data_IF_091582429700
#
_entry.id   IF_091582429700
#
_cell.length_a   1.000
_cell.length_b   1.000
_cell.length_c   1.000
_cell.angle_alpha   90.00
_cell.angle_beta   90.00
_cell.angle_gamma   90.00
#
_symmetry.space_group_name_H-M   'P 1'
#
loop_
_entity.id
_entity.type
_entity.pdbx_description
1 polymer ?
#
# COMPACT_ATOMS: atom_id res chain seq x y z
N UNK A 1 -26.83 -5.17 -36.29
CA UNK A 1 -26.28 -5.30 -34.57
C UNK A 1 -25.58 -6.36 -35.17
N UNK A 2 -24.16 -6.15 -34.82
CA UNK A 2 -22.73 -7.42 -35.04
C UNK A 2 -23.21 -8.06 -33.67
N UNK A 3 -23.42 -9.29 -33.60
CA UNK A 3 -22.83 -10.36 -32.63
C UNK A 3 -22.29 -10.47 -31.66
N UNK A 4 -21.31 -10.02 -31.04
CA UNK A 4 -19.55 -10.68 -30.72
C UNK A 4 -19.92 -11.78 -30.40
N UNK A 5 -18.81 -12.37 -30.55
CA UNK A 5 -18.35 -13.55 -30.26
C UNK A 5 -18.49 -14.09 -28.88
N UNK A 6 -18.71 -15.50 -28.33
CA UNK A 6 -19.17 -15.63 -27.02
C UNK A 6 -17.86 -15.32 -26.12
N UNK A 7 -16.74 -15.59 -26.63
CA UNK A 7 -15.20 -15.15 -25.76
C UNK A 7 -14.98 -13.94 -25.56
N UNK A 8 -15.46 -12.65 -26.69
CA UNK A 8 -15.90 -11.55 -26.20
C UNK A 8 -16.67 -10.74 -25.12
N UNK A 9 -17.74 -11.31 -25.32
CA UNK A 9 -18.98 -11.24 -24.42
C UNK A 9 -18.22 -11.75 -23.00
N UNK A 10 -17.67 -12.81 -22.74
CA UNK A 10 -17.19 -13.27 -21.66
C UNK A 10 -16.64 -12.56 -20.83
N UNK A 11 -15.08 -11.94 -21.82
CA UNK A 11 -14.14 -10.81 -21.44
C UNK A 11 -14.97 -10.00 -20.93
N UNK A 12 -16.20 -9.35 -21.42
CA UNK A 12 -16.56 -7.92 -21.21
C UNK A 12 -16.66 -8.23 -20.22
N UNK A 13 -17.62 -9.43 -19.32
CA UNK A 13 -18.68 -9.36 -17.93
C UNK A 13 -17.43 -9.74 -17.24
N UNK A 14 -16.66 -10.06 -17.43
CA UNK A 14 -15.11 -10.41 -16.11
C UNK A 14 -14.66 -9.41 -16.06
N UNK A 15 -14.61 -8.37 -16.89
CA UNK A 15 -13.51 -6.93 -16.86
C UNK A 15 -14.92 -5.79 -15.93
N UNK A 16 -16.18 -6.17 -16.85
CA UNK A 16 -16.94 -5.35 -15.77
C UNK A 16 -16.96 -5.99 -14.43
N UNK A 17 -17.24 -7.15 -14.23
CA UNK A 17 -17.54 -7.51 -12.52
C UNK A 17 -16.11 -7.26 -11.70
N UNK A 18 -14.40 -7.31 -12.16
CA UNK A 18 -13.70 -7.09 -11.72
C UNK A 18 -13.87 -5.64 -11.62
N UNK A 19 -14.18 -4.74 -12.11
CA UNK A 19 -13.95 -3.07 -11.59
C UNK A 19 -15.06 -2.53 -11.02
N UNK A 20 -16.67 -3.54 -11.11
CA UNK A 20 -17.23 -3.62 -9.86
C UNK A 20 -16.78 -3.99 -8.63
N UNK A 21 -16.33 -4.96 -8.13
CA UNK A 21 -15.45 -5.51 -7.23
C UNK A 21 -13.86 -4.58 -6.57
N UNK A 22 -13.49 -3.57 -7.71
CA UNK A 22 -12.52 -3.11 -7.37
C UNK A 22 -12.90 -1.81 -7.02
N UNK A 23 -13.90 -0.99 -7.54
CA UNK A 23 -14.70 -0.14 -6.80
C UNK A 23 -15.12 0.05 -5.26
N UNK A 24 -16.17 -1.37 -5.26
CA UNK A 24 -16.45 -1.33 -3.74
C UNK A 24 -15.00 -1.63 -2.74
N UNK A 25 -14.31 -2.37 -3.08
CA UNK A 25 -13.03 -2.25 -2.24
C UNK A 25 -12.38 -0.87 -2.57
N UNK A 26 -12.56 0.00 -3.22
CA UNK A 26 -11.78 1.27 -3.04
C UNK A 26 -12.07 1.68 -2.55
N UNK A 27 -14.16 2.25 -2.62
CA UNK A 27 -14.66 2.88 -1.65
C UNK A 27 -14.44 2.61 0.16
N UNK A 28 -14.58 1.42 0.33
CA UNK A 28 -14.43 0.90 1.32
C UNK A 28 -12.57 1.77 2.15
N UNK A 29 -11.78 1.73 1.09
CA UNK A 29 -10.52 2.48 1.33
C UNK A 29 -10.63 3.64 1.67
N UNK A 30 -11.36 4.41 1.00
CA UNK A 30 -11.66 5.88 1.15
C UNK A 30 -11.93 6.40 2.19
N UNK A 31 -13.26 4.97 2.95
CA UNK A 31 -14.04 5.63 4.00
C UNK A 31 -13.03 5.34 4.88
N UNK A 32 -12.36 4.51 4.65
CA UNK A 32 -11.26 4.09 5.86
C UNK A 32 -10.24 5.23 6.03
N UNK A 33 -9.67 5.83 4.59
CA UNK A 33 -8.77 7.07 5.03
C UNK A 33 -9.32 8.00 5.41
N UNK A 34 -10.59 8.20 5.14
CA UNK A 34 -11.46 10.06 5.79
C UNK A 34 -11.50 9.57 6.94
N UNK A 35 -11.89 8.65 7.61
CA UNK A 35 -11.81 8.30 9.16
C UNK A 35 -10.77 8.43 9.91
N UNK A 36 -9.50 7.50 9.29
CA UNK A 36 -8.45 7.57 9.58
C UNK A 36 -8.07 9.27 9.66
N UNK A 37 -8.16 10.15 8.53
CA UNK A 37 -7.67 11.59 8.73
C UNK A 37 -8.29 12.27 9.66
N UNK A 38 -9.80 11.91 10.10
CA UNK A 38 -10.41 13.17 10.92
C UNK A 38 -10.52 12.43 12.29
N UNK A 39 -10.38 11.19 12.40
CA UNK A 39 -10.36 11.00 13.72
C UNK A 39 -8.86 11.16 14.04
N UNK A 40 -8.00 10.65 13.15
CA UNK A 40 -6.31 10.20 13.84
C UNK A 40 -6.23 8.90 14.49
N UNK A 41 -7.15 8.16 14.28
CA UNK A 41 -7.54 6.69 14.68
C UNK A 41 -7.39 5.68 13.96
N UNK A 42 -7.10 4.88 13.82
CA UNK A 42 -7.74 3.37 12.77
C UNK A 42 -8.47 2.63 13.78
N UNK A 43 -9.68 3.17 14.06
CA UNK A 43 -10.48 2.56 14.81
C UNK A 43 -11.85 1.73 13.24
N UNK A 44 -11.51 0.74 12.43
CA UNK A 44 -11.71 -0.10 11.43
C UNK A 44 -13.12 -0.62 12.31
N UNK A 45 -14.24 -0.59 11.88
CA UNK A 45 -15.33 -1.23 12.50
C UNK A 45 -15.21 -3.26 12.47
N UNK A 46 -14.75 -3.37 11.97
CA UNK A 46 -14.51 -4.54 11.73
C UNK A 46 -13.13 -5.35 12.09
N UNK A 47 -12.24 -4.78 12.91
CA UNK A 47 -10.92 -5.09 12.68
C UNK A 47 -10.72 -4.80 14.33
N UNK A 48 -10.56 -5.81 15.51
CA UNK A 48 -10.12 -5.49 17.15
C UNK A 48 -8.69 -5.55 16.69
N UNK A 49 -8.02 -4.69 15.74
CA UNK A 49 -6.54 -4.36 16.22
C UNK A 49 -6.82 -3.09 16.24
N UNK A 50 -6.61 -2.51 17.76
CA UNK A 50 -6.10 -0.62 17.37
C UNK A 50 -4.72 -0.50 17.00
N UNK A 51 -4.54 -0.28 16.08
CA UNK A 51 -3.55 -0.05 15.67
C UNK A 51 -2.72 1.62 16.07
N UNK A 52 -3.96 2.16 16.52
CA UNK A 52 -3.72 4.08 16.71
C UNK A 52 -2.78 3.73 18.24
N UNK A 53 -2.14 2.38 18.80
CA UNK A 53 -1.26 2.75 19.63
C UNK A 53 -0.19 2.82 18.91
N UNK A 54 0.23 2.09 18.05
CA UNK A 54 1.47 1.71 17.25
C UNK A 54 1.74 3.29 16.25
N UNK A 55 0.94 4.09 15.80
CA UNK A 55 1.21 5.06 15.14
C UNK A 55 0.75 6.58 15.77
N UNK A 56 1.67 7.41 15.42
CA UNK A 56 1.32 9.03 15.89
C UNK A 56 -0.49 9.60 15.34
N UNK A 57 -0.77 10.06 15.56
CA UNK A 57 -2.05 11.22 14.72
C UNK A 57 -1.38 11.73 13.94
N UNK A 58 -0.21 12.34 14.00
CA UNK A 58 0.43 13.02 12.78
C UNK A 58 0.78 12.18 11.70
N UNK A 59 1.40 11.32 11.72
CA UNK A 59 2.00 9.53 11.01
C UNK A 59 0.17 8.94 10.22
N UNK A 60 -0.41 8.69 11.31
CA UNK A 60 -1.90 8.31 10.86
C UNK A 60 -2.75 9.06 9.96
N UNK A 61 -2.39 10.35 10.05
CA UNK A 61 -3.82 11.41 8.98
C UNK A 61 -2.36 11.50 7.48
N UNK A 62 -1.64 11.56 7.93
CA UNK A 62 -0.53 11.46 6.31
C UNK A 62 -0.91 9.94 5.60
N UNK A 63 -1.06 8.90 6.35
CA UNK A 63 -1.45 7.58 5.75
C UNK A 63 -2.84 7.65 5.28
N UNK A 64 -3.80 8.35 6.26
CA UNK A 64 -4.85 8.70 5.65
C UNK A 64 -5.04 9.14 4.02
N UNK A 65 -4.48 10.49 4.66
CA UNK A 65 -4.30 11.27 3.32
C UNK A 65 -3.84 10.55 2.10
N UNK A 66 -3.23 9.91 2.08
CA UNK A 66 -2.41 8.52 0.85
C UNK A 66 -3.64 7.77 0.93
N UNK A 67 -4.46 7.08 1.34
CA UNK A 67 -5.22 6.29 1.48
C UNK A 67 -6.57 6.60 -0.02
N UNK A 68 -7.02 8.08 0.61
CA UNK A 68 -8.03 8.91 -0.17
C UNK A 68 -7.66 8.88 -1.40
N UNK A 69 -6.42 9.89 -1.26
CA UNK A 69 -5.33 10.30 -2.74
C UNK A 69 -5.36 9.14 -3.70
N UNK A 70 -5.29 7.77 -3.63
CA UNK A 70 -5.12 6.21 -4.14
C UNK A 70 -6.39 5.89 -4.24
N UNK A 71 -7.36 5.72 -3.73
CA UNK A 71 -8.65 5.29 -3.35
C UNK A 71 -9.59 6.40 -4.81
N UNK A 72 -9.11 7.75 -4.38
CA UNK A 72 -9.90 8.65 -5.48
C UNK A 72 -9.54 8.06 -6.88
N UNK A 73 -8.54 7.78 -7.22
CA UNK A 73 -7.40 7.77 -7.97
C UNK A 73 -7.99 6.06 -9.12
N UNK A 74 -7.85 5.41 -7.48
CA UNK A 74 -8.45 4.13 -8.48
C UNK A 74 -10.11 3.98 -8.58
N UNK A 75 -10.95 4.40 -7.67
CA UNK A 75 -12.38 4.51 -7.71
C UNK A 75 -12.28 5.18 -9.73
N UNK A 76 -11.86 5.98 -10.01
CA UNK A 76 -12.03 6.83 -11.61
C UNK A 76 -11.42 6.29 -12.65
N UNK A 77 -10.32 4.94 -11.90
CA UNK A 77 -9.77 4.01 -12.81
C UNK A 77 -10.69 3.17 -12.99
N UNK A 78 -11.61 2.57 -12.42
CA UNK A 78 -12.65 1.27 -12.32
C UNK A 78 -13.41 1.95 -12.80
N UNK A 79 -14.43 3.05 -12.89
CA UNK A 79 -15.16 4.27 -13.12
C UNK A 79 -14.99 3.54 -15.04
N UNK A 80 -13.72 4.45 -15.68
CA UNK A 80 -13.39 3.95 -16.89
C UNK A 80 -13.50 2.59 -17.17
N UNK A 81 -13.14 1.83 -16.72
CA UNK A 81 -13.02 0.39 -16.74
C UNK A 81 -15.09 -0.10 -17.25
N UNK A 82 -15.45 0.19 -16.45
CA UNK A 82 -17.36 0.04 -16.28
C UNK A 82 -17.82 0.75 -17.34
N UNK A 83 -17.74 2.45 -17.85
CA UNK A 83 -17.65 2.65 -18.84
C UNK A 83 -17.59 2.43 -20.19
N UNK A 84 -16.10 1.90 -19.90
CA UNK A 84 -15.30 0.98 -21.82
C UNK A 84 -16.48 0.33 -21.88
N UNK A 85 -16.95 -0.66 -21.12
CA UNK A 85 -17.36 -2.18 -21.22
C UNK A 85 -19.24 -1.56 -21.19
N UNK A 86 -19.91 -1.13 -20.26
CA UNK A 86 -21.27 -0.65 -21.09
C UNK A 86 -21.63 0.19 -21.89
N UNK A 87 -20.69 1.14 -21.83
CA UNK A 87 -21.20 2.33 -23.00
C UNK A 87 -20.81 1.55 -24.42
N UNK A 88 -19.73 0.71 -24.48
CA UNK A 88 -19.52 0.29 -25.57
C UNK A 88 -18.47 1.05 -26.05
N UNK A 89 -17.88 2.13 -25.43
CA UNK A 89 -17.03 3.10 -26.34
C UNK A 89 -15.54 2.64 -25.75
N UNK A 90 -14.96 2.75 -27.16
CA UNK A 90 -13.23 2.46 -27.28
C UNK A 90 -12.61 3.45 -26.72
N UNK A 91 -12.64 4.55 -26.39
CA UNK A 91 -12.13 5.48 -26.25
C UNK A 91 -11.45 5.84 -24.35
N UNK A 92 -12.86 5.30 -23.66
CA UNK A 92 -12.60 5.16 -22.42
C UNK A 92 -11.44 3.65 -21.33
N UNK A 93 -12.13 2.62 -22.77
CA UNK A 93 -11.18 1.36 -22.43
C UNK A 93 -9.72 1.72 -23.30
N UNK A 94 -9.27 2.72 -23.80
CA UNK A 94 -7.83 3.19 -23.91
C UNK A 94 -7.24 3.47 -23.20
N UNK A 95 -8.28 4.60 -22.67
CA UNK A 95 -7.80 5.86 -21.30
C UNK A 95 -7.05 4.70 -20.16
N UNK A 96 -8.20 3.68 -20.07
CA UNK A 96 -7.72 2.61 -19.13
C UNK A 96 -6.68 2.20 -19.02
N UNK A 97 -6.61 1.28 -20.58
CA UNK A 97 -5.73 0.57 -20.54
C UNK A 97 -4.06 0.91 -20.61
N UNK A 98 -4.12 2.89 -20.72
CA UNK A 98 -3.27 3.37 -20.58
C UNK A 98 -2.78 3.97 -19.28
N UNK A 99 -3.84 3.81 -18.87
CA UNK A 99 -3.19 3.80 -17.07
C UNK A 99 -2.83 3.17 -16.58
N UNK A 100 -3.20 1.78 -17.00
CA UNK A 100 -3.24 0.55 -16.12
C UNK A 100 -1.74 0.02 -16.93
N UNK A 101 -1.50 0.06 -18.06
CA UNK A 101 0.35 0.07 -18.68
C UNK A 101 1.17 1.17 -17.62
N UNK A 102 0.61 2.16 -17.67
CA UNK A 102 1.59 3.15 -16.74
C UNK A 102 2.14 2.85 -15.24
N UNK A 103 0.68 2.64 -14.66
CA UNK A 103 0.84 1.63 -13.09
C UNK A 103 1.76 0.46 -12.82
N UNK A 104 1.87 -0.06 -14.17
CA UNK A 104 2.39 -1.49 -14.35
C UNK A 104 3.88 -0.88 -14.41
N UNK A 105 3.98 -0.37 -15.19
CA UNK A 105 5.99 0.77 -15.50
C UNK A 105 5.99 1.33 -14.16
N UNK A 106 5.82 1.84 -13.46
CA UNK A 106 5.79 2.28 -12.52
C UNK A 106 6.21 1.29 -11.40
N UNK A 107 5.28 0.33 -10.76
CA UNK A 107 5.68 -1.34 -10.09
C UNK A 107 6.93 -1.66 -10.60
N UNK A 108 7.29 -1.73 -12.07
CA UNK A 108 8.44 -2.38 -12.33
C UNK A 108 9.95 -1.26 -12.06
N UNK A 109 9.91 -0.02 -12.34
CA UNK A 109 10.73 0.77 -11.95
C UNK A 109 10.96 0.88 -10.27
N UNK A 110 10.06 0.88 -9.56
CA UNK A 110 10.03 0.52 -7.87
C UNK A 110 10.74 -0.74 -7.51
N UNK A 111 10.58 -1.75 -7.95
CA UNK A 111 10.97 -3.08 -8.16
C UNK A 111 12.70 -2.96 -8.49
N UNK A 112 12.76 -2.24 -9.34
CA UNK A 112 14.34 -2.08 -9.79
C UNK A 112 14.58 -1.00 -9.00
N UNK A 113 14.42 0.20 -8.42
CA UNK A 113 15.28 0.72 -7.60
C UNK A 113 15.52 0.48 -6.58
N UNK A 114 14.66 -0.50 -5.44
CA UNK A 114 14.39 -1.49 -4.36
C UNK A 114 15.75 -1.97 -4.17
N UNK A 115 15.96 -2.49 -5.68
CA UNK A 115 16.89 -3.92 -5.69
C UNK A 115 18.40 -3.52 -6.20
N UNK A 116 18.24 -2.25 -6.92
CA UNK A 116 19.20 -1.25 -6.88
C UNK A 116 20.26 -0.30 -5.87
N UNK A 117 19.52 -0.14 -5.26
CA UNK A 117 19.73 0.53 -4.23
C UNK A 117 19.97 0.05 -2.87
N UNK A 118 19.65 -1.43 -2.50
CA UNK A 118 19.19 -2.12 -1.54
C UNK A 118 20.16 -1.92 -0.47
N UNK A 119 21.45 -1.90 -0.48
CA UNK A 119 22.46 -1.45 0.53
C UNK A 119 22.10 0.35 1.12
N UNK A 120 22.07 1.13 0.45
CA UNK A 120 21.69 2.25 0.39
C UNK A 120 20.28 2.71 0.69
N UNK A 121 19.45 1.95 0.99
CA UNK A 121 18.23 1.67 1.49
C UNK A 121 18.33 1.83 3.15
N UNK A 122 19.03 0.53 3.39
CA UNK A 122 19.36 -0.01 4.62
C UNK A 122 20.03 1.00 5.51
N UNK A 123 21.11 1.89 4.87
CA UNK A 123 21.52 2.80 4.95
C UNK A 123 21.20 3.62 5.39
N UNK A 124 20.05 4.24 4.33
CA UNK A 124 19.62 5.34 5.04
C UNK A 124 18.57 5.28 5.79
N UNK A 125 18.19 4.02 5.82
CA UNK A 125 16.39 3.02 6.72
C UNK A 125 17.43 3.72 8.30
N UNK A 126 18.33 2.70 8.75
CA UNK A 126 19.02 2.99 9.44
C UNK A 126 20.12 4.74 10.45
N UNK A 127 19.86 5.34 9.86
CA UNK A 127 20.41 6.29 9.68
C UNK A 127 18.70 7.51 9.78
N UNK A 128 18.16 7.19 9.11
CA UNK A 128 16.87 7.75 9.71
C UNK A 128 16.21 7.05 11.07
N UNK A 129 15.88 6.25 10.96
CA UNK A 129 15.80 5.28 12.42
C UNK A 129 16.19 6.22 13.74
N UNK A 130 17.85 6.50 13.58
CA UNK A 130 18.42 6.84 14.75
C UNK A 130 18.31 8.05 14.71
N UNK A 131 18.03 9.19 13.64
CA UNK A 131 17.85 10.24 13.59
C UNK A 131 16.29 10.89 14.33
N UNK A 132 15.05 9.57 13.89
CA UNK A 132 13.70 9.98 14.65
C UNK A 132 13.81 9.52 16.42
N UNK A 133 14.48 8.20 16.62
CA UNK A 133 14.86 8.01 17.96
C UNK A 133 15.57 9.31 18.94
N UNK A 134 16.58 10.05 17.95
CA UNK A 134 16.52 11.08 18.89
C UNK A 134 15.78 12.24 18.95
N UNK A 135 15.35 12.20 17.91
CA UNK A 135 14.54 13.43 17.71
C UNK A 135 12.97 13.31 19.02
N UNK A 136 12.64 11.88 18.77
CA UNK A 136 11.46 11.56 19.31
C UNK A 136 11.81 12.01 21.32
N UNK A 137 12.82 11.33 21.21
CA UNK A 137 13.44 11.44 23.40
C UNK A 137 13.81 12.95 23.27
N UNK A 138 14.43 13.52 22.12
CA UNK A 138 14.91 14.86 22.49
C UNK A 138 13.28 16.15 22.90
N UNK A 139 12.65 15.60 21.87
CA UNK A 139 11.54 16.88 21.95
C UNK A 139 10.35 16.35 22.76
N UNK A 140 10.36 14.91 23.31
CA UNK A 140 9.81 14.54 23.86
C UNK A 140 8.20 14.04 23.36
N UNK A 141 8.49 13.09 22.33
CA UNK A 141 7.38 13.46 21.32
C UNK A 141 6.74 11.91 21.02
N UNK A 142 6.14 11.72 22.83
CA UNK A 142 5.04 10.93 23.62
C UNK A 142 4.47 10.35 22.38
N UNK A 143 4.16 10.20 21.24
CA UNK A 143 3.51 9.39 19.92
C UNK A 143 4.33 8.43 19.29
N UNK A 144 5.69 8.74 19.01
CA UNK A 144 6.29 8.24 18.66
C UNK A 144 7.65 7.26 19.59
N UNK A 145 7.29 8.00 21.02
CA UNK A 145 7.94 7.07 21.85
C UNK A 145 7.28 6.00 21.99
N UNK A 146 6.01 6.05 22.35
CA UNK A 146 5.35 4.52 22.34
C UNK A 146 5.30 3.90 21.42
N UNK A 147 5.43 4.30 20.04
CA UNK A 147 5.74 3.70 19.17
C UNK A 147 7.53 2.61 19.09
N UNK A 148 8.11 3.22 19.53
CA UNK A 148 9.32 2.70 19.40
C UNK A 148 9.32 2.05 20.80
N UNK A 149 8.79 1.89 21.93
CA UNK A 149 8.87 1.35 23.14
C UNK A 149 7.50 -0.18 23.10
N UNK A 150 6.26 0.30 21.92
CA UNK A 150 6.16 -1.01 21.93
C UNK A 150 6.08 -1.81 20.84
N UNK A 151 6.87 -0.76 20.13
CA UNK A 151 8.13 -2.10 18.82
C UNK A 151 9.22 -3.18 19.94
N UNK A 152 10.20 -2.57 20.56
CA UNK A 152 10.86 -3.08 21.31
C UNK A 152 10.12 -4.04 22.14
N UNK A 153 8.79 -3.64 22.66
CA UNK A 153 8.17 -5.35 23.69
C UNK A 153 7.85 -6.15 22.81
N UNK A 154 7.34 -6.20 21.14
CA UNK A 154 6.53 -6.76 20.46
C UNK A 154 7.63 -7.53 19.36
N UNK A 155 8.72 -7.28 19.42
CA UNK A 155 10.02 -7.62 18.67
C UNK A 155 11.44 -7.97 19.51
N UNK A 156 11.14 -7.65 21.07
CA UNK A 156 12.13 -8.14 22.16
C UNK A 156 13.64 -7.50 21.96
N UNK A 157 13.24 -6.02 21.17
CA UNK A 157 14.76 -5.63 20.58
C UNK A 157 15.09 -4.38 21.96
N UNK A 158 15.88 -3.36 22.29
CA UNK A 158 16.04 -2.52 22.79
C UNK A 158 17.01 -0.97 22.13
N UNK A 159 16.51 0.06 22.40
CA UNK A 159 17.72 0.78 21.29
C UNK A 159 17.70 0.45 19.85
N UNK A 160 18.31 1.73 19.09
CA UNK A 160 18.73 1.63 17.86
C UNK A 160 19.71 0.68 17.55
N UNK A 161 20.40 0.69 17.88
CA UNK A 161 22.07 -0.46 17.70
C UNK A 161 22.19 -1.20 19.06
N UNK A 162 21.85 -0.60 20.15
CA UNK A 162 21.66 -1.05 21.34
C UNK A 162 21.16 -0.48 22.40
N UNK A 163 21.30 -1.39 23.49
CA UNK A 163 20.19 -0.51 25.05
C UNK A 163 21.06 0.77 25.91
N UNK A 164 22.54 0.88 25.01
CA UNK A 164 23.09 1.81 25.56
C UNK A 164 23.13 3.35 24.72
N UNK A 165 22.28 3.19 23.51
CA UNK A 165 21.86 4.53 22.81
C UNK A 165 21.01 5.29 23.57
N UNK A 166 20.46 5.14 24.36
CA UNK A 166 19.46 5.76 25.65
C UNK A 166 20.19 6.75 26.50
N UNK A 167 21.53 5.65 27.21
CA UNK A 167 22.18 6.32 27.85
C UNK A 167 23.07 7.48 27.03
N UNK A 168 23.53 7.27 25.40
CA UNK A 168 24.49 7.72 24.81
C UNK A 168 23.62 9.52 24.67
N UNK A 169 21.55 9.40 24.75
CA UNK A 169 21.50 10.35 24.56
C UNK A 169 20.87 11.02 25.66
N UNK A 170 21.70 10.90 26.94
CA UNK A 170 21.12 11.29 28.37
C UNK A 170 19.53 10.73 28.91
N UNK A 171 19.55 9.86 28.38
CA UNK A 171 18.01 8.66 28.15
C UNK A 171 18.05 7.94 29.26
N UNK A 172 17.03 7.66 30.96
CA UNK A 172 17.45 6.30 31.03
C UNK A 172 16.81 5.09 30.13
N UNK A 173 17.14 4.04 30.54
CA UNK A 173 16.42 3.11 29.54
C UNK A 173 15.00 2.82 29.98
N UNK A 174 13.97 2.63 29.14
CA UNK A 174 12.60 2.82 29.35
C UNK A 174 12.20 0.99 30.09
N UNK A 175 10.85 1.15 30.54
CA UNK A 175 10.46 -0.55 30.87
C UNK A 175 9.96 -1.41 29.86
N UNK A 176 10.17 -0.45 28.61
CA UNK A 176 9.82 -1.44 26.99
C UNK A 176 11.23 -2.52 26.84
N UNK A 177 12.31 -1.78 26.95
CA UNK A 177 13.50 -2.69 27.32
C UNK A 177 13.30 -4.06 27.83
N UNK A 178 12.86 -4.14 29.05
CA UNK A 178 12.94 -5.50 29.96
C UNK A 178 12.10 -6.62 29.34
N UNK A 179 11.78 -7.56 29.48
CA UNK A 179 10.73 -8.51 29.64
C UNK A 179 10.31 -8.25 30.54
N UNK A 180 8.80 -8.80 30.30
CA UNK A 180 7.68 -8.03 31.29
C UNK A 180 7.37 -6.63 31.82
N UNK A 181 8.58 -5.77 31.07
CA UNK A 181 8.52 -4.42 31.90
C UNK A 181 9.20 -4.36 33.10
N UNK A 182 9.88 -5.19 33.81
CA UNK A 182 10.16 -5.69 34.92
C UNK A 182 11.83 -5.13 35.17
N UNK A 183 12.53 -3.88 35.46
CA UNK A 183 13.44 -3.29 35.38
C UNK A 183 14.28 -3.87 36.11
N UNK A 184 14.36 -5.24 37.03
CA UNK A 184 15.18 -6.15 37.60
C UNK A 184 15.95 -7.49 36.54
N UNK A 185 15.08 -7.18 35.72
CA UNK A 185 15.85 -8.55 35.06
C UNK A 185 16.91 -7.64 33.29
N UNK A 186 17.31 -8.37 32.39
CA UNK A 186 18.50 -8.08 31.71
C UNK A 186 17.32 -7.53 30.93
N UNK A 187 18.18 -6.11 30.32
CA UNK A 187 17.32 -5.57 28.78
C UNK A 187 17.62 -6.58 27.89
N UNK A 188 16.95 -6.62 26.59
CA UNK A 188 16.76 -7.34 25.46
C UNK A 188 18.40 -6.86 24.74
N UNK A 189 18.82 -7.79 24.44
CA UNK A 189 20.31 -7.60 23.75
C UNK A 189 20.35 -7.06 22.43
N UNK A 190 19.18 -7.63 21.91
CA UNK A 190 18.86 -7.39 20.26
C UNK A 190 18.95 -5.82 20.03
N UNK A 191 19.33 -5.62 19.01
CA UNK A 191 19.28 -4.37 18.46
C UNK A 191 17.51 -3.73 17.49
N UNK A 192 17.03 -2.95 17.73
CA UNK A 192 15.74 -2.95 17.07
C UNK A 192 16.01 -2.91 15.40
N UNK A 193 17.07 -1.78 14.88
CA UNK A 193 17.35 -1.89 13.62
C UNK A 193 17.58 -3.44 13.16
N UNK A 194 18.25 -4.03 13.46
CA UNK A 194 18.09 -5.98 13.25
C UNK A 194 17.09 -6.41 13.90
N UNK A 195 16.19 -6.46 14.21
CA UNK A 195 15.16 -6.77 14.63
C UNK A 195 14.12 -6.41 13.14
N UNK A 196 14.42 -4.89 12.97
CA UNK A 196 13.75 -4.66 11.62
C UNK A 196 13.67 -5.44 10.44
N UNK A 197 15.04 -5.50 10.61
CA UNK A 197 15.38 -6.28 9.35
C UNK A 197 15.19 -7.87 9.05
N UNK A 198 14.72 -8.32 10.44
CA UNK A 198 14.59 -10.39 10.43
C UNK A 198 12.78 -9.65 10.12
N UNK A 199 12.29 -8.56 11.10
CA UNK A 199 10.86 -8.58 10.68
C UNK A 199 10.29 -8.22 9.15
N UNK A 200 11.39 -7.88 8.37
CA UNK A 200 10.94 -7.20 6.58
C UNK A 200 11.06 -8.57 6.44
N UNK A 201 12.19 -9.41 6.70
CA UNK A 201 12.43 -10.77 5.94
C UNK A 201 11.32 -10.81 5.85
N UNK A 202 10.80 -11.53 6.91
CA UNK A 202 9.92 -12.54 7.58
C UNK A 202 8.29 -11.74 6.60
N UNK A 203 7.80 -10.90 6.58
CA UNK A 203 6.59 -10.41 5.73
C UNK A 203 7.09 -10.18 4.47
N UNK A 204 8.29 -10.25 4.36
CA UNK A 204 8.12 -10.10 2.79
C UNK A 204 7.40 -10.98 1.77
N UNK A 205 7.42 -12.22 2.00
CA UNK A 205 7.01 -12.79 1.39
C UNK A 205 5.35 -12.83 0.97
N UNK A 206 4.89 -12.57 2.17
CA UNK A 206 3.75 -11.75 2.16
C UNK A 206 3.32 -10.81 1.13
N UNK A 207 3.96 -9.41 1.24
CA UNK A 207 4.36 -8.51 0.73
C UNK A 207 4.46 -8.63 -1.09
N UNK A 208 5.27 -9.40 -1.58
CA UNK A 208 5.21 -9.72 -2.55
C UNK A 208 4.30 -11.00 -3.18
N UNK A 209 3.88 -11.88 -2.73
CA UNK A 209 2.45 -12.39 -2.89
C UNK A 209 1.60 -11.61 -3.51
N UNK A 210 1.02 -10.54 -2.84
CA UNK A 210 -0.17 -9.51 -2.96
C UNK A 210 0.43 -8.44 -4.06
N UNK A 211 1.51 -8.01 -4.20
CA UNK A 211 2.26 -7.45 -5.40
C UNK A 211 2.43 -8.11 -6.57
N UNK A 212 2.84 -9.46 -6.84
CA UNK A 212 2.53 -10.14 -8.16
C UNK A 212 1.30 -10.32 -8.49
N UNK A 213 0.11 -10.38 -7.42
CA UNK A 213 -1.07 -10.74 -7.92
C UNK A 213 -2.12 -9.53 -8.91
N UNK A 214 -1.32 -8.44 -7.71
CA UNK A 214 -1.87 -6.82 -8.17
C UNK A 214 -1.56 -6.92 -9.84
N UNK A 215 -0.05 -7.17 -10.26
CA UNK A 215 0.72 -7.33 -11.53
C UNK A 215 0.04 -8.43 -12.64
N UNK A 216 -0.76 -9.38 -12.13
CA UNK A 216 -1.57 -10.06 -12.62
C UNK A 216 -2.83 -9.78 -13.29
N UNK A 217 -3.56 -9.17 -12.54
CA UNK A 217 -4.93 -8.43 -12.58
C UNK A 217 -4.41 -7.25 -13.10
N UNK A 218 -3.37 -6.31 -13.46
CA UNK A 218 -3.53 -5.24 -14.68
C UNK A 218 -3.19 -5.72 -15.63
N UNK A 219 -2.39 -6.60 -16.09
CA UNK A 219 -1.97 -7.10 -17.00
C UNK A 219 -3.25 -7.97 -18.01
N UNK A 220 -4.05 -8.60 -17.08
CA UNK A 220 -5.16 -9.37 -17.42
C UNK A 220 -6.15 -7.78 -18.10
N UNK A 221 -6.36 -6.80 -16.97
CA UNK A 221 -7.10 -5.60 -17.44
C UNK A 221 -6.67 -4.78 -18.68
N UNK A 222 -5.33 -4.82 -18.63
CA UNK A 222 -4.61 -4.31 -19.96
C UNK A 222 -5.25 -5.21 -21.36
N UNK A 223 -4.99 -6.19 -21.23
CA UNK A 223 -5.20 -7.39 -22.37
C UNK A 223 -6.48 -7.03 -22.93
N UNK A 224 -7.67 -6.95 -21.67
CA UNK A 224 -8.56 -7.23 -21.57
C UNK A 224 -9.37 -5.91 -22.58
N UNK A 225 -8.99 -4.86 -21.87
CA UNK A 225 -9.60 -3.44 -22.47
C UNK A 225 -8.79 -3.33 -24.05
N UNK A 226 -7.96 -3.72 -24.39
CA UNK A 226 -7.22 -3.77 -25.60
C UNK A 226 -7.92 -4.52 -26.37
N UNK A 227 -8.12 -5.68 -26.45
CA UNK A 227 -9.12 -6.49 -27.11
C UNK A 227 -10.40 -6.14 -27.21
N UNK A 228 -11.19 -5.68 -26.13
CA UNK A 228 -12.77 -5.22 -26.30
C UNK A 228 -12.59 -3.80 -27.38
N UNK A 229 -11.58 -2.85 -26.50
CA UNK A 229 -11.42 -1.63 -27.87
C UNK A 229 -11.15 -1.56 -28.77
N UNK A 230 -10.12 -2.61 -29.74
CA UNK A 230 -10.43 -2.94 -30.77
C UNK A 230 -11.40 -3.69 -31.53
N UNK A 231 -11.75 -4.82 -31.43
CA UNK A 231 -13.37 -4.99 -31.28
C UNK A 231 -14.38 -4.04 -31.44
N UNK A 232 -14.70 -2.88 -30.86
CA UNK A 232 -15.30 -1.93 -30.48
C UNK A 232 -14.92 -1.15 -31.83
N UNK A 233 -13.98 -0.96 -31.76
CA UNK A 233 -13.38 0.01 -33.08
C UNK A 233 -13.58 -0.60 -34.42
N UNK A 234 -13.46 -1.98 -34.87
CA UNK A 234 -13.79 -2.26 -35.55
C UNK A 234 -15.18 -2.50 -36.17
N UNK A 235 -16.05 -2.80 -35.18
CA UNK A 235 -17.37 -3.23 -35.34
C UNK A 235 -18.13 -1.46 -35.68
N UNK A 236 -17.75 -0.28 -35.30
CA UNK A 236 -17.86 0.50 -35.52
C UNK A 236 -17.72 1.35 -37.13
N UNK A 237 -16.46 0.67 -37.68
CA UNK A 237 -16.22 1.31 -38.89
C UNK A 237 -16.79 0.16 -39.92
N UNK A 238 -17.03 -1.14 -39.95
CA UNK A 238 -18.03 -1.86 -40.15
C UNK A 238 -19.68 -0.98 -39.95
N UNK A 239 -19.98 -0.75 -39.63
CA UNK A 239 -21.46 -0.08 -39.88
C UNK A 239 -21.54 1.34 -40.36
N UNK A 240 -20.10 1.94 -39.94
CA UNK A 240 -20.20 3.14 -41.11
C UNK A 240 -20.05 3.03 -42.72
N UNK A 241 -19.36 1.66 -43.19
CA UNK A 241 -19.07 1.51 -44.49
C UNK A 241 -20.80 1.11 -45.19
N UNK A 242 -21.32 0.37 -44.53
CA UNK A 242 -22.66 -0.62 -44.63
C UNK A 242 -23.93 0.52 -44.67
N UNK A 243 -23.11 1.81 -44.59
CA UNK A 243 -24.42 2.70 -44.64
C UNK A 243 -23.67 3.98 -46.12
N UNK A 244 -22.89 3.50 -46.28
CA UNK A 244 -22.62 4.39 -47.43
C UNK A 244 -23.27 3.36 -49.06
#
# INVERSE_FOLDING_TARGET
>A
MVRLSCGIQFIRTILFVLNIICLLIDFLLLIIGIHIKVNGKFSVIIITYDISQIFDKEVLQRIGILMIIIGIATICLAIFGCLGTVYHNRDFLYIYSIILSLIIVFEFVGIIITLRFRNDFWELYNSNFENIFQRAYRYNQTEIIRIIEQFEQDRKCCGVNSYTDYIKYGHTIPSSCYPNQILQENSFSQSCAEAIVIWIWNELPMIVGILTSIFFIELFGVISSLVLGVTVSHSSNTDFYDKL
#
